data_IF_818005228918
#
_entry.id   IF_818005228918
#
_cell.length_a   1.000
_cell.length_b   1.000
_cell.length_c   1.000
_cell.angle_alpha   90.00
_cell.angle_beta   90.00
_cell.angle_gamma   90.00
#
_symmetry.space_group_name_H-M   'P 1'
#
loop_
_entity.id
_entity.type
_entity.pdbx_description
1 polymer ?
#
# COMPACT_ATOMS: atom_id res chain seq x y z
N UNK A 1 17.40 9.09 -9.29
CA UNK A 1 17.03 8.14 -8.23
C UNK A 1 16.95 7.47 -7.17
N UNK A 2 18.19 6.70 -7.62
CA UNK A 2 18.74 5.64 -6.80
C UNK A 2 19.01 6.23 -5.42
N UNK A 3 19.88 7.18 -5.13
CA UNK A 3 20.11 7.45 -3.90
C UNK A 3 19.15 8.04 -3.13
N UNK A 4 18.39 8.67 -3.67
CA UNK A 4 17.01 9.37 -2.96
C UNK A 4 15.86 8.40 -2.40
N UNK A 5 15.91 7.25 -3.72
CA UNK A 5 14.79 6.19 -3.38
C UNK A 5 15.42 5.48 -2.13
N UNK A 6 16.99 4.83 -1.47
CA UNK A 6 17.49 4.19 -0.32
C UNK A 6 17.18 5.23 0.52
N UNK A 7 17.36 6.31 0.46
CA UNK A 7 16.95 7.26 1.85
C UNK A 7 15.66 7.03 2.01
N UNK A 8 14.57 7.52 1.11
CA UNK A 8 12.72 7.37 1.38
C UNK A 8 12.84 6.03 2.08
N UNK A 9 13.18 4.94 1.16
CA UNK A 9 13.22 3.65 1.57
C UNK A 9 13.31 3.26 2.77
N UNK A 10 14.55 3.41 3.57
CA UNK A 10 14.95 3.25 4.64
C UNK A 10 14.30 3.94 5.68
N UNK A 11 13.88 5.21 5.36
CA UNK A 11 12.66 6.01 6.23
C UNK A 11 11.12 5.49 6.39
N UNK A 12 11.37 5.20 5.54
CA UNK A 12 9.89 4.39 5.56
C UNK A 12 9.85 2.88 6.36
N UNK A 13 11.01 2.05 6.09
CA UNK A 13 10.92 0.99 6.80
C UNK A 13 11.41 1.00 8.40
N UNK A 14 11.97 2.25 8.55
CA UNK A 14 12.51 3.09 10.01
C UNK A 14 10.80 3.01 10.45
N UNK A 15 10.56 3.69 10.33
CA UNK A 15 9.15 4.64 10.73
C UNK A 15 8.06 3.39 10.90
N UNK A 16 8.10 2.29 9.85
CA UNK A 16 6.93 1.19 9.85
C UNK A 16 7.44 0.35 11.23
N UNK A 17 9.02 -0.09 11.58
CA UNK A 17 9.29 -0.78 12.57
C UNK A 17 9.58 -0.31 14.04
N UNK A 18 9.32 1.15 14.06
CA UNK A 18 9.52 2.25 15.15
C UNK A 18 7.83 2.20 15.58
N UNK A 19 7.13 1.93 15.02
CA UNK A 19 5.71 2.57 15.22
C UNK A 19 5.10 1.17 15.57
N UNK A 20 5.02 0.18 14.73
CA UNK A 20 4.76 -1.44 14.91
C UNK A 20 5.36 -1.77 16.38
N UNK A 21 6.52 -1.64 16.38
CA UNK A 21 6.73 -1.75 18.20
C UNK A 21 6.28 -0.66 19.28
N UNK A 22 6.43 0.45 18.74
CA UNK A 22 5.46 1.12 20.03
C UNK A 22 3.84 0.66 19.99
N UNK A 23 3.04 0.53 19.13
CA UNK A 23 1.57 0.71 19.11
C UNK A 23 1.50 -1.00 19.59
N UNK A 24 2.35 -2.03 19.28
CA UNK A 24 1.91 -3.53 19.82
C UNK A 24 2.38 -3.23 21.24
N UNK A 25 2.19 -2.45 21.75
CA UNK A 25 2.72 -1.92 23.69
C UNK A 25 1.04 -1.79 23.91
N UNK A 26 0.32 -1.13 23.23
CA UNK A 26 -0.64 -0.63 22.82
C UNK A 26 -1.85 -1.20 22.72
N UNK A 27 -1.90 -2.25 23.06
CA UNK A 27 -3.24 -3.29 22.58
C UNK A 27 -4.94 -2.65 22.56
N UNK A 28 -5.34 -2.14 23.45
CA UNK A 28 -6.22 -1.38 23.36
C UNK A 28 -6.51 -0.52 22.05
N UNK A 29 -5.34 -0.42 21.70
CA UNK A 29 -5.93 0.23 19.71
C UNK A 29 -6.20 -0.44 19.06
N UNK A 30 -5.91 -1.99 19.10
CA UNK A 30 -6.12 -2.90 18.28
C UNK A 30 -7.55 -3.25 17.97
N UNK A 31 -8.58 -3.05 18.59
CA UNK A 31 -10.07 -3.16 18.41
C UNK A 31 -10.78 -1.79 17.59
N UNK A 32 -10.49 -0.26 17.89
CA UNK A 32 -11.09 0.64 16.89
C UNK A 32 -10.36 0.47 16.02
N UNK A 33 -9.32 -0.03 15.83
CA UNK A 33 -7.90 0.25 14.50
C UNK A 33 -8.48 -1.01 13.64
N UNK A 34 -9.45 -2.29 14.04
CA UNK A 34 -9.90 -3.17 13.28
C UNK A 34 -10.88 -2.71 12.54
N UNK A 35 -11.35 -1.86 13.11
CA UNK A 35 -12.55 -1.41 11.92
C UNK A 35 -12.08 -0.07 10.91
N UNK A 36 -11.57 0.76 11.43
CA UNK A 36 -11.04 1.78 10.70
C UNK A 36 -9.96 1.59 9.78
N UNK A 37 -9.18 0.84 10.18
CA UNK A 37 -8.08 0.37 8.74
C UNK A 37 -8.59 -0.53 7.60
N UNK A 38 -9.62 -1.25 7.92
CA UNK A 38 -10.15 -1.70 6.90
C UNK A 38 -10.83 -1.10 5.92
N UNK A 39 -11.64 -0.46 6.36
CA UNK A 39 -12.62 0.97 5.51
C UNK A 39 -11.53 1.96 5.69
N UNK A 40 -10.58 2.45 5.75
CA UNK A 40 -9.27 3.01 4.78
C UNK A 40 -9.12 2.31 3.69
N UNK A 41 -8.43 1.24 4.08
CA UNK A 41 -8.31 0.45 2.80
C UNK A 41 -9.14 0.21 1.36
N UNK A 42 -10.25 -0.18 2.26
CA UNK A 42 -11.78 0.19 1.36
C UNK A 42 -11.41 1.43 0.43
N UNK A 43 -11.64 2.59 1.15
CA UNK A 43 -11.88 3.73 0.57
C UNK A 43 -10.54 4.41 -0.24
N UNK A 44 -9.38 3.78 -0.12
CA UNK A 44 -8.00 4.16 -0.69
C UNK A 44 -7.94 3.45 -2.05
N UNK A 45 -8.24 1.70 -1.93
CA UNK A 45 -7.95 1.09 -2.99
C UNK A 45 -9.31 1.54 -4.11
N UNK A 46 -10.35 2.25 -3.50
CA UNK A 46 -11.74 2.47 -4.28
C UNK A 46 -11.59 3.42 -4.75
N UNK A 47 -11.39 4.52 -4.30
CA UNK A 47 -10.39 5.94 -4.63
C UNK A 47 -9.64 5.76 -5.69
N UNK A 48 -8.45 5.21 -5.17
CA UNK A 48 -7.34 5.20 -6.46
C UNK A 48 -7.67 4.49 -7.54
N UNK A 49 -8.11 3.23 -7.57
CA UNK A 49 -8.47 2.42 -8.84
C UNK A 49 -9.69 3.26 -9.70
N UNK A 50 -10.42 3.62 -9.67
CA UNK A 50 -11.45 4.31 -9.64
C UNK A 50 -10.95 5.48 -10.88
N UNK A 51 -10.11 6.38 -10.23
CA UNK A 51 -10.05 7.51 -10.32
C UNK A 51 -9.28 7.65 -11.65
N UNK A 52 -7.91 6.93 -11.17
CA UNK A 52 -6.66 6.61 -12.25
C UNK A 52 -6.18 5.69 -12.79
N UNK A 53 -7.23 4.01 -12.13
CA UNK A 53 -7.00 2.80 -12.95
C UNK A 53 -8.27 2.34 -13.45
N UNK A 54 -9.21 2.82 -14.40
CA UNK A 54 -10.12 2.77 -14.93
C UNK A 54 -10.23 3.80 -16.15
N UNK A 55 -10.44 2.46 -17.66
CA UNK A 55 -10.57 2.68 -18.59
C UNK A 55 -9.95 1.65 -19.70
N UNK A 56 -9.88 1.72 -20.68
CA UNK A 56 -9.62 0.96 -21.97
C UNK A 56 -7.89 0.97 -21.58
N UNK A 57 -7.63 -0.45 -21.27
CA UNK A 57 -5.84 -0.70 -21.69
C UNK A 57 -5.17 -1.49 -22.72
N UNK A 58 -4.40 -1.55 -23.00
CA UNK A 58 -3.75 -1.73 -24.71
C UNK A 58 -2.54 -2.37 -24.06
N UNK A 59 -2.67 -4.34 -23.95
CA UNK A 59 -1.78 -4.82 -23.90
C UNK A 59 -0.73 -5.59 -25.40
N UNK A 60 -0.04 -4.64 -25.70
CA UNK A 60 1.27 -5.08 -26.63
C UNK A 60 2.43 -6.12 -26.55
N UNK A 61 2.72 -6.63 -27.21
CA UNK A 61 3.84 -7.53 -27.62
C UNK A 61 5.28 -7.08 -27.82
N UNK A 62 6.40 -7.13 -27.38
CA UNK A 62 7.45 -6.39 -28.07
C UNK A 62 7.92 -7.70 -28.88
N UNK A 63 8.14 -6.81 -30.15
CA UNK A 63 7.56 -6.17 -31.06
C UNK A 63 6.20 -6.14 -31.24
N UNK A 64 5.77 -4.61 -31.70
CA UNK A 64 4.36 -4.49 -31.56
C UNK A 64 3.37 -5.27 -32.61
N UNK A 65 3.65 -6.61 -32.88
CA UNK A 65 2.74 -6.85 -33.93
C UNK A 65 1.56 -7.50 -33.41
N UNK A 66 1.31 -7.90 -32.15
CA UNK A 66 0.09 -8.31 -31.33
C UNK A 66 -0.61 -7.26 -30.36
N UNK A 67 -1.71 -6.79 -30.67
CA UNK A 67 -2.32 -5.72 -29.47
C UNK A 67 -3.69 -6.08 -29.09
N UNK A 68 -3.75 -5.75 -28.14
CA UNK A 68 -5.30 -6.57 -27.32
C UNK A 68 -5.84 -5.31 -26.51
N UNK A 69 -7.06 -4.72 -26.39
CA UNK A 69 -7.42 -3.78 -25.57
C UNK A 69 -8.57 -4.47 -24.89
N UNK A 70 -8.40 -4.12 -23.66
CA UNK A 70 -9.52 -4.77 -22.16
C UNK A 70 -9.67 -3.31 -21.50
N UNK A 71 -10.80 -3.93 -21.26
CA UNK A 71 -11.51 -2.35 -20.25
C UNK A 71 -11.36 -3.20 -19.02
N UNK A 72 -11.30 -2.11 -18.20
CA UNK A 72 -10.73 -1.74 -16.44
C UNK A 72 -11.97 -1.30 -16.16
N UNK A 73 -12.79 -1.66 -15.63
CA UNK A 73 -14.59 -1.01 -15.29
C UNK A 73 -14.17 -0.93 -13.31
N UNK A 74 -14.72 0.45 -12.79
CA UNK A 74 -14.88 0.99 -11.63
C UNK A 74 -15.76 0.08 -10.87
N UNK A 75 -16.41 -1.43 -11.06
CA UNK A 75 -16.96 -2.09 -10.24
C UNK A 75 -15.50 -3.22 -9.98
N UNK A 76 -14.71 -3.75 -10.89
CA UNK A 76 -13.53 -4.58 -10.24
C UNK A 76 -12.61 -3.69 -9.08
N UNK A 77 -12.32 -2.34 -9.28
CA UNK A 77 -11.47 -2.08 -7.93
C UNK A 77 -12.69 -2.15 -6.84
N UNK A 78 -14.02 -1.57 -6.31
CA UNK A 78 -14.89 -1.84 -5.54
C UNK A 78 -14.87 -3.51 -4.88
N UNK A 79 -14.75 -4.68 -5.98
CA UNK A 79 -14.61 -5.73 -5.65
C UNK A 79 -12.87 -6.08 -4.58
N UNK A 80 -11.75 -5.45 -5.52
CA UNK A 80 -10.97 -5.47 -4.60
C UNK A 80 -10.69 -4.92 -3.51
N UNK A 81 -11.30 -4.01 -3.44
CA UNK A 81 -11.47 -3.18 -1.99
C UNK A 81 -11.80 -3.81 -1.18
N UNK A 82 -12.92 -4.29 -1.51
CA UNK A 82 -14.13 -4.95 -0.83
C UNK A 82 -13.16 -6.42 0.13
N UNK A 83 -12.77 -6.84 -1.02
CA UNK A 83 -12.05 -8.55 -0.69
C UNK A 83 -10.67 -7.93 0.00
N UNK A 84 -9.94 -6.87 0.25
CA UNK A 84 -8.55 -6.50 1.05
C UNK A 84 -9.17 -5.90 2.27
N UNK A 85 -10.39 -4.99 2.40
CA UNK A 85 -11.12 -5.24 3.38
C UNK A 85 -11.48 -6.07 4.68
N UNK A 86 -12.00 -6.67 3.52
CA UNK A 86 -12.44 -8.13 4.22
C UNK A 86 -11.14 -8.98 4.86
N UNK A 87 -10.83 -8.94 4.10
CA UNK A 87 -9.47 -10.29 4.46
C UNK A 87 -8.50 -9.35 5.30
N UNK A 88 -8.52 -8.26 5.46
CA UNK A 88 -7.77 -7.43 6.76
C UNK A 88 -8.45 -6.74 8.28
N UNK A 89 -9.94 -7.09 7.59
CA UNK A 89 -10.70 -7.02 9.27
C UNK A 89 -10.52 -8.12 9.75
N UNK A 90 -10.87 -9.30 9.02
CA UNK A 90 -10.84 -10.76 9.21
C UNK A 90 -9.49 -10.84 9.95
N UNK A 91 -8.51 -10.90 9.50
CA UNK A 91 -6.98 -10.71 10.27
C UNK A 91 -7.04 -9.75 11.40
N UNK A 92 -7.20 -8.86 11.41
CA UNK A 92 -7.70 -7.83 12.53
C UNK A 92 -8.17 -8.62 13.77
N UNK A 93 -9.34 -9.15 13.56
CA UNK A 93 -10.75 -9.81 14.82
C UNK A 93 -9.72 -11.16 14.68
N UNK A 94 -9.00 -11.91 14.01
CA UNK A 94 -8.55 -13.16 14.67
C UNK A 94 -7.29 -13.27 15.70
N UNK A 95 -6.35 -11.88 14.92
CA UNK A 95 -5.35 -12.06 15.45
C UNK A 95 -4.40 -10.95 16.75
N UNK A 96 -5.54 -9.86 16.55
CA UNK A 96 -5.59 -8.66 17.46
C UNK A 96 -4.71 -7.68 17.03
N UNK A 97 -3.79 -7.82 16.19
CA UNK A 97 -2.67 -6.72 15.89
C UNK A 97 -2.45 -6.92 14.76
N UNK A 98 -2.99 -7.36 13.50
CA UNK A 98 -2.85 -7.54 12.14
C UNK A 98 -2.93 -5.48 11.96
N UNK A 99 -3.84 -5.18 12.32
CA UNK A 99 -4.58 -3.86 12.09
C UNK A 99 -3.46 -2.45 12.79
N UNK A 100 -2.79 -2.89 13.79
CA UNK A 100 -1.68 -1.98 14.19
C UNK A 100 -0.32 -2.11 12.95
N UNK A 101 -0.10 -3.20 12.71
CA UNK A 101 0.95 -3.06 11.70
C UNK A 101 0.39 -2.74 10.37
N UNK A 102 -1.18 -2.70 9.95
CA UNK A 102 -1.30 -1.94 8.64
C UNK A 102 -1.25 -0.63 8.85
N UNK A 103 -1.70 -0.40 10.29
CA UNK A 103 -1.59 1.13 10.33
C UNK A 103 -0.28 1.97 10.42
N UNK A 104 0.57 1.23 10.73
CA UNK A 104 2.00 1.51 10.81
C UNK A 104 2.77 1.64 9.05
N UNK A 105 2.22 0.64 8.56
CA UNK A 105 3.19 0.14 7.24
C UNK A 105 2.02 1.28 6.28
N UNK A 106 0.81 1.75 6.64
CA UNK A 106 0.10 2.89 5.55
C UNK A 106 1.17 3.94 6.58
N UNK A 107 1.71 4.48 7.69
CA UNK A 107 2.13 6.19 8.06
C UNK A 107 3.77 5.83 7.35
N UNK A 108 3.81 4.53 7.49
CA UNK A 108 5.52 4.68 6.58
C UNK A 108 5.11 4.98 4.76
N UNK A 109 4.12 4.46 4.61
CA UNK A 109 3.94 4.60 2.88
C UNK A 109 3.59 5.86 2.92
N UNK A 110 2.56 6.80 3.82
CA UNK A 110 2.79 8.12 3.52
C UNK A 110 3.94 9.08 3.37
N UNK A 111 4.88 9.03 4.64
CA UNK A 111 6.20 9.06 4.02
C UNK A 111 6.93 8.71 3.12
N UNK A 112 6.53 7.50 2.53
CA UNK A 112 7.53 7.31 1.26
C UNK A 112 6.73 7.74 -0.02
N UNK A 113 5.18 8.12 0.34
CA UNK A 113 4.66 9.00 -1.13
C UNK A 113 5.16 10.40 -0.73
N UNK A 114 5.18 10.30 0.46
CA UNK A 114 5.79 12.39 0.37
C UNK A 114 7.29 12.30 0.01
N UNK A 115 7.88 11.27 0.24
CA UNK A 115 9.24 11.63 0.09
C UNK A 115 9.46 11.48 -1.30
N UNK A 116 8.90 10.53 -2.28
CA UNK A 116 8.85 10.85 -3.68
C UNK A 116 8.11 12.07 -4.03
N UNK A 117 7.34 12.61 -3.44
CA UNK A 117 6.71 13.98 -4.12
C UNK A 117 7.72 15.00 -4.30
N UNK A 118 8.19 14.97 -2.75
CA UNK A 118 9.48 16.21 -2.24
C UNK A 118 10.49 15.94 -3.58
N UNK A 119 10.91 14.83 -3.63
CA UNK A 119 12.11 14.65 -4.59
C UNK A 119 12.01 14.73 -6.11
N UNK A 120 10.79 14.22 -6.77
CA UNK A 120 10.29 14.65 -8.14
C UNK A 120 9.83 15.86 -8.59
N UNK A 121 9.36 16.81 -6.76
CA UNK A 121 8.59 18.11 -7.24
C UNK A 121 10.61 19.11 -7.18
N UNK A 122 11.63 18.62 -6.60
CA UNK A 122 12.74 19.16 -7.32
C UNK A 122 13.31 19.08 -8.16
N UNK A 123 12.94 18.00 -9.41
CA UNK A 123 13.62 17.36 -10.33
C UNK A 123 12.42 18.31 -11.58
N UNK A 124 11.25 17.41 -11.37
CA UNK A 124 10.66 17.74 -12.63
C UNK A 124 9.49 18.93 -12.56
N UNK A 125 9.22 19.82 -10.58
CA UNK A 125 8.50 20.58 -10.51
C UNK A 125 7.41 20.04 -10.08
N UNK A 126 6.04 20.70 -8.87
CA UNK A 126 5.28 20.27 -8.34
C UNK A 126 3.92 19.55 -9.01
N UNK A 127 3.82 20.25 -10.37
CA UNK A 127 2.50 19.67 -11.45
C UNK A 127 2.75 18.28 -11.43
N UNK A 128 4.51 17.96 -12.03
CA UNK A 128 4.62 16.45 -12.85
C UNK A 128 4.69 15.11 -11.44
N UNK A 129 5.26 15.99 -10.36
CA UNK A 129 5.67 15.24 -9.21
C UNK A 129 4.07 14.86 -8.74
N UNK A 130 2.87 15.51 -8.77
CA UNK A 130 1.80 15.08 -8.61
C UNK A 130 0.90 14.06 -8.91
N UNK A 131 1.48 13.64 -10.59
CA UNK A 131 0.96 12.95 -11.13
C UNK A 131 1.40 11.61 -10.61
N UNK A 132 2.42 11.11 -10.30
CA UNK A 132 3.08 9.97 -9.64
C UNK A 132 2.41 9.55 -8.15
N UNK A 133 1.62 10.89 -7.25
CA UNK A 133 1.22 10.37 -6.29
C UNK A 133 0.27 9.34 -6.01
N UNK A 134 -0.94 9.13 -6.99
CA UNK A 134 -1.72 8.20 -6.98
C UNK A 134 -1.33 6.60 -6.74
N UNK A 135 0.02 6.73 -7.82
CA UNK A 135 0.86 5.84 -8.06
C UNK A 135 1.74 4.75 -7.34
N UNK A 136 2.05 6.03 -6.56
CA UNK A 136 2.44 5.44 -5.54
C UNK A 136 1.80 5.16 -3.82
N UNK A 137 0.88 5.93 -3.96
CA UNK A 137 -0.15 5.53 -3.07
C UNK A 137 -0.78 3.90 -3.67
N UNK A 138 -0.96 3.84 -4.71
CA UNK A 138 -0.82 1.86 -5.36
C UNK A 138 -0.19 1.43 -5.12
N UNK A 139 1.06 1.57 -4.75
CA UNK A 139 2.29 0.67 -4.12
C UNK A 139 2.37 0.49 -2.71
N UNK A 140 2.11 1.83 -1.73
CA UNK A 140 1.23 1.56 -0.44
C UNK A 140 0.28 -0.19 -0.29
N UNK A 141 -0.24 0.09 -0.83
CA UNK A 141 -1.50 -0.95 -0.85
C UNK A 141 -1.23 -2.46 -1.36
N UNK A 142 -0.01 -2.33 -2.46
CA UNK A 142 0.50 -3.49 -2.97
C UNK A 142 1.75 -4.15 -1.69
N UNK A 143 2.00 -3.11 -0.99
CA UNK A 143 3.02 -3.60 0.28
C UNK A 143 2.77 -3.80 1.05
N UNK A 144 1.27 -3.41 1.59
CA UNK A 144 0.71 -3.88 2.57
C UNK A 144 0.13 -5.28 2.32
N UNK A 145 -0.52 -5.70 1.23
CA UNK A 145 -0.62 -7.12 1.17
C UNK A 145 0.07 -7.96 0.73
N UNK A 146 1.53 -7.63 0.20
CA UNK A 146 2.71 -8.32 -0.06
C UNK A 146 2.89 -8.77 1.50
N UNK A 147 3.51 -7.65 2.57
CA UNK A 147 3.90 -7.54 3.53
C UNK A 147 3.27 -8.55 4.57
N UNK A 148 1.71 -8.77 4.16
CA UNK A 148 0.81 -9.39 5.15
C UNK A 148 0.90 -10.52 4.78
N UNK A 149 1.22 -10.89 3.64
CA UNK A 149 1.05 -12.77 2.63
C UNK A 149 2.63 -12.92 3.41
N UNK A 150 3.77 -12.48 3.73
CA UNK A 150 4.84 -12.51 3.57
C UNK A 150 5.40 -12.66 5.54
N UNK A 151 4.61 -11.94 5.93
CA UNK A 151 5.04 -12.46 7.33
C UNK A 151 4.74 -13.18 7.85
N UNK A 152 3.67 -14.00 7.98
CA UNK A 152 3.87 -15.31 8.63
C UNK A 152 5.16 -15.95 7.91
N UNK A 153 5.37 -16.38 7.24
CA UNK A 153 6.41 -17.20 6.29
C UNK A 153 7.72 -17.20 7.25
N UNK A 154 7.87 -15.75 6.98
CA UNK A 154 9.48 -15.02 6.99
C UNK A 154 9.47 -14.74 8.90
N UNK A 155 8.50 -15.18 9.56
CA UNK A 155 8.55 -14.81 11.02
C UNK A 155 9.07 -16.20 11.69
N UNK A 156 8.65 -17.25 10.68
CA UNK A 156 9.30 -18.92 11.47
C UNK A 156 10.56 -19.20 11.08
N UNK A 157 11.03 -18.38 9.63
CA UNK A 157 12.04 -18.56 9.86
C UNK A 157 13.35 -17.52 10.52
N UNK A 158 13.07 -16.32 10.76
CA UNK A 158 13.67 -15.23 11.69
C UNK A 158 13.63 -15.92 13.44
N UNK A 159 13.10 -16.70 13.56
CA UNK A 159 12.64 -17.76 15.05
C UNK A 159 13.68 -18.92 15.04
N UNK A 160 14.10 -19.51 13.91
CA UNK A 160 15.07 -20.67 13.86
C UNK A 160 16.62 -19.77 14.18
N UNK A 161 16.75 -19.11 13.90
CA UNK A 161 18.07 -18.20 13.96
C UNK A 161 18.21 -17.55 15.19
#
# INVERSE_FOLDING_TARGET
YAPATLVIKGLEGYIVGKLSRSLRKRPYLAKPLSLAVPVLIFIMITAIGTIFYTGTFELSSYPPIYSSAFQVEAWMWVTLAAVAAFVVGYESHRAGKTSLYVISMIAGGAVMVTGYFLYESALYGPAPAAVEVPFNIGQVVVGIIGGLALYEPLSKIAKEK
#
